data_IF_344740120417
#
_entry.id   IF_344740120417
#
_cell.length_a   1.000
_cell.length_b   1.000
_cell.length_c   1.000
_cell.angle_alpha   90.00
_cell.angle_beta   90.00
_cell.angle_gamma   90.00
#
_symmetry.space_group_name_H-M   'P 1'
#
loop_
_entity.id
_entity.type
_entity.pdbx_description
1 polymer ?
#
# COMPACT_ATOMS: atom_id res chain seq x y z
N UNK A 1 -16.25 -38.84 -5.88
CA UNK A 1 -16.04 -37.94 -4.80
C UNK A 1 -16.19 -37.44 -3.87
N UNK A 2 -15.89 -37.66 -2.81
CA UNK A 2 -16.96 -37.58 -1.37
C UNK A 2 -17.65 -36.32 -0.90
N UNK A 3 -18.68 -36.36 -0.54
CA UNK A 3 -19.43 -35.04 0.04
C UNK A 3 -18.53 -34.50 0.67
N UNK A 4 -17.99 -35.04 1.49
CA UNK A 4 -17.28 -34.37 2.58
C UNK A 4 -15.89 -33.84 2.17
N UNK A 5 -15.21 -33.77 0.98
CA UNK A 5 -14.18 -33.48 0.19
C UNK A 5 -15.03 -32.37 -0.60
N UNK A 6 -16.26 -31.93 -1.22
CA UNK A 6 -17.07 -30.93 -1.77
C UNK A 6 -16.81 -29.67 -0.69
N UNK A 7 -17.90 -30.09 0.41
CA UNK A 7 -18.26 -29.20 1.79
C UNK A 7 -16.59 -28.83 2.05
N UNK A 8 -15.41 -29.20 1.61
CA UNK A 8 -14.39 -28.99 2.05
C UNK A 8 -13.57 -28.12 1.28
N UNK A 9 -14.14 -27.78 -0.03
CA UNK A 9 -13.80 -27.37 -0.86
C UNK A 9 -14.63 -25.98 -1.11
N UNK A 10 -15.74 -25.97 -0.68
CA UNK A 10 -16.39 -24.71 -0.62
C UNK A 10 -16.18 -24.03 0.46
N UNK A 11 -15.84 -24.65 1.95
CA UNK A 11 -14.97 -23.33 3.00
C UNK A 11 -14.04 -23.46 2.57
N UNK A 12 -13.36 -23.43 1.42
CA UNK A 12 -11.90 -23.06 1.73
C UNK A 12 -11.89 -22.17 0.35
N UNK A 13 -12.84 -21.88 -0.47
CA UNK A 13 -13.56 -21.06 -1.37
C UNK A 13 -14.37 -19.74 -0.89
N UNK A 14 -14.89 -19.79 0.20
CA UNK A 14 -15.47 -18.79 0.75
C UNK A 14 -14.34 -18.13 1.37
N UNK A 15 -13.16 -18.93 2.33
CA UNK A 15 -12.45 -17.99 2.67
C UNK A 15 -11.32 -17.65 2.11
N UNK A 16 -10.61 -17.96 1.02
CA UNK A 16 -10.21 -17.55 0.51
C UNK A 16 -10.71 -15.95 -0.20
N UNK A 17 -12.24 -16.19 -0.58
CA UNK A 17 -13.28 -14.88 -1.12
C UNK A 17 -13.02 -13.84 -0.15
N UNK A 18 -13.16 -14.22 1.15
CA UNK A 18 -13.25 -13.41 2.45
C UNK A 18 -11.67 -12.99 2.15
N UNK A 19 -10.17 -13.42 1.81
CA UNK A 19 -9.03 -13.16 2.15
C UNK A 19 -8.63 -12.26 1.34
N UNK A 20 -9.00 -12.80 -0.21
CA UNK A 20 -9.15 -11.78 -1.13
C UNK A 20 -10.11 -10.19 -0.98
N UNK A 21 -11.02 -10.16 -0.45
CA UNK A 21 -11.89 -9.01 -0.11
C UNK A 21 -10.77 -8.19 0.88
N UNK A 22 -10.38 -8.81 1.93
CA UNK A 22 -9.31 -7.93 3.05
C UNK A 22 -8.48 -7.36 2.14
N UNK A 23 -7.38 -8.41 1.41
CA UNK A 23 -6.17 -7.63 0.58
C UNK A 23 -6.61 -6.44 -0.36
N UNK A 24 -8.29 -6.68 -1.30
CA UNK A 24 -8.58 -5.34 -1.71
C UNK A 24 -8.98 -3.83 -1.05
N UNK A 25 -9.41 -4.16 0.06
CA UNK A 25 -9.50 -3.40 1.61
C UNK A 25 -8.13 -2.54 1.82
N UNK A 26 -7.65 -3.66 2.27
CA UNK A 26 -5.81 -2.93 2.64
C UNK A 26 -5.13 -2.10 1.72
N UNK A 27 -5.38 -2.74 0.28
CA UNK A 27 -4.84 -1.90 -1.23
C UNK A 27 -5.95 -0.59 -0.85
N UNK A 28 -7.11 -0.45 -0.49
CA UNK A 28 -7.75 0.97 -0.79
C UNK A 28 -7.28 2.10 0.10
N UNK A 29 -7.02 1.64 1.39
CA UNK A 29 -6.61 2.13 2.92
C UNK A 29 -5.17 2.37 2.60
N UNK A 30 -4.46 2.22 2.01
CA UNK A 30 -2.95 2.20 1.74
C UNK A 30 -3.14 3.44 0.43
N UNK A 31 -3.93 3.40 -0.52
CA UNK A 31 -3.91 4.24 -1.26
C UNK A 31 -4.66 5.59 -0.60
N UNK A 32 -5.22 5.84 -0.16
CA UNK A 32 -5.83 6.86 0.74
C UNK A 32 -4.85 7.18 1.74
N UNK A 33 -3.91 6.64 2.42
CA UNK A 33 -3.02 7.03 3.43
C UNK A 33 -1.84 7.65 2.53
N UNK A 34 -1.23 7.39 1.19
CA UNK A 34 -0.21 7.76 0.48
C UNK A 34 -0.96 8.93 -0.02
N UNK A 35 -2.31 8.95 -0.15
CA UNK A 35 -3.14 10.60 -0.82
C UNK A 35 -2.86 11.30 0.26
N UNK A 36 -2.98 11.14 1.60
CA UNK A 36 -3.24 12.33 2.32
C UNK A 36 -1.82 12.53 2.51
N UNK A 37 -0.87 11.31 2.64
CA UNK A 37 0.46 12.07 3.00
C UNK A 37 1.15 13.17 2.02
N UNK A 38 0.90 12.76 0.70
CA UNK A 38 1.46 13.52 -0.30
C UNK A 38 0.41 14.85 -0.39
N UNK A 39 -0.74 15.19 0.09
CA UNK A 39 -1.56 16.48 0.25
C UNK A 39 -0.93 17.12 1.74
N UNK A 40 -0.46 16.75 2.38
CA UNK A 40 0.42 17.57 4.13
C UNK A 40 1.49 18.21 3.10
N UNK A 41 2.09 17.09 2.16
CA UNK A 41 3.54 18.00 1.58
C UNK A 41 3.31 19.40 0.41
N UNK A 42 2.85 20.35 1.51
CA UNK A 42 3.28 21.75 0.80
C UNK A 42 4.37 22.25 0.12
N UNK A 43 5.23 21.37 -0.48
CA UNK A 43 6.78 21.07 -0.57
C UNK A 43 6.90 21.62 -2.09
N UNK A 44 7.47 23.11 -2.36
CA UNK A 44 7.71 23.18 -3.52
C UNK A 44 8.32 21.96 -4.82
N UNK A 45 7.42 21.40 -5.75
CA UNK A 45 8.44 20.77 -6.66
C UNK A 45 9.64 21.33 -7.42
N UNK A 46 9.53 22.33 -7.23
CA UNK A 46 10.63 23.17 -8.04
C UNK A 46 12.07 23.35 -6.77
N UNK A 47 11.36 22.58 -5.23
CA UNK A 47 12.65 23.11 -4.45
C UNK A 47 13.68 22.43 -4.93
N UNK A 48 14.92 22.58 -4.91
CA UNK A 48 16.27 22.60 -5.30
C UNK A 48 16.60 21.43 -3.70
N UNK A 49 16.60 19.58 -4.03
CA UNK A 49 16.91 19.19 -2.86
C UNK A 49 18.39 19.84 -2.07
N UNK A 50 18.54 19.80 -0.59
CA UNK A 50 18.96 20.84 -0.08
C UNK A 50 20.57 19.11 0.87
N UNK A 51 19.88 18.17 0.55
CA UNK A 51 20.18 16.74 1.46
C UNK A 51 19.87 15.37 0.64
N UNK A 52 20.56 14.61 0.45
CA UNK A 52 20.68 13.36 -0.17
C UNK A 52 19.57 12.26 0.88
N UNK A 53 18.84 11.33 0.32
CA UNK A 53 18.02 10.44 0.83
C UNK A 53 18.48 10.23 2.81
N UNK A 54 19.60 9.94 2.88
CA UNK A 54 20.47 9.83 4.04
C UNK A 54 20.94 11.19 5.48
N UNK A 55 20.05 12.40 4.96
CA UNK A 55 20.49 13.48 5.30
C UNK A 55 22.14 13.86 4.82
N UNK A 56 22.91 13.67 4.17
CA UNK A 56 24.06 13.77 3.62
C UNK A 56 23.97 15.31 2.84
N UNK A 57 24.39 16.57 3.14
CA UNK A 57 24.28 17.36 2.20
C UNK A 57 24.12 17.35 0.44
N UNK A 58 23.74 18.39 -0.68
CA UNK A 58 24.10 18.00 -1.59
C UNK A 58 24.94 19.02 -1.82
N UNK A 59 26.29 18.59 -2.58
CA UNK A 59 27.04 19.45 -3.10
C UNK A 59 26.84 20.64 -3.59
N UNK A 60 27.01 21.44 -3.51
CA UNK A 60 26.82 22.96 -4.05
C UNK A 60 25.49 23.76 -3.90
N UNK A 61 24.41 23.37 -3.23
CA UNK A 61 23.60 24.16 -2.50
C UNK A 61 23.76 25.16 -2.14
N UNK A 62 23.85 26.21 -2.29
CA UNK A 62 24.13 27.40 -1.38
C UNK A 62 22.94 28.86 -1.79
#
# INVERSE_FOLDING_TARGET
MSLAVEERMDQLLAELQKQTGLLEQIAAQNLALIEALADDDDVDPDAVASTYLDGTPVHGCR
#
